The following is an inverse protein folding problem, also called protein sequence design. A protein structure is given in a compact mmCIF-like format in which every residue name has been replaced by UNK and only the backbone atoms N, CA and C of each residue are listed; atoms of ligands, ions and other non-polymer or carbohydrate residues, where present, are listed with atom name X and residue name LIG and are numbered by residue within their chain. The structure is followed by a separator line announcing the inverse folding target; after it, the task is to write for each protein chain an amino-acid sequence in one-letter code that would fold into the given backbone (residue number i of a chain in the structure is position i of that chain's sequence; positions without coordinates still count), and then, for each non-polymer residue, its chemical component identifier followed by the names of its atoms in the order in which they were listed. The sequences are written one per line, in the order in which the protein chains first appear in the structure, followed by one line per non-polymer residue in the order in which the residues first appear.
data_IF_604972565724
#
_entry.id   IF_604972565724
#
_cell.length_a   1.000
_cell.length_b   1.000
_cell.length_c   1.000
_cell.angle_alpha   90.00
_cell.angle_beta   90.00
_cell.angle_gamma   90.00
#
_symmetry.space_group_name_H-M   'P 1'
#
loop_
_entity.id
_entity.type
_entity.pdbx_description
1 polymer ?
#
# COMPACT_ATOMS: atom_id res chain seq x y z
N UNK A 1 35.09 -36.32 3.23
CA UNK A 1 33.64 -36.28 2.37
C UNK A 1 32.24 -36.44 3.44
N UNK A 2 31.58 -35.45 3.26
CA UNK A 2 30.18 -35.07 3.81
C UNK A 2 29.66 -33.97 4.04
N UNK A 3 28.38 -33.44 3.53
CA UNK A 3 27.99 -32.28 2.79
C UNK A 3 28.03 -30.90 2.53
N UNK A 4 27.81 -30.19 1.30
CA UNK A 4 27.31 -28.80 1.42
C UNK A 4 26.47 -28.28 1.52
N UNK A 5 25.86 -27.59 2.98
CA UNK A 5 25.03 -26.69 2.75
C UNK A 5 24.92 -25.73 1.82
N UNK A 6 23.72 -26.01 0.78
CA UNK A 6 23.30 -25.48 0.06
C UNK A 6 22.86 -24.04 0.59
N UNK A 7 23.22 -22.87 0.41
CA UNK A 7 22.50 -21.86 0.01
C UNK A 7 21.41 -21.47 0.31
N UNK A 8 21.29 -20.53 1.81
CA UNK A 8 20.06 -20.05 2.03
C UNK A 8 20.05 -19.14 1.29
N UNK A 9 18.88 -19.46 0.30
CA UNK A 9 18.04 -19.07 -0.83
C UNK A 9 17.48 -17.57 -0.15
N UNK A 10 18.23 -16.31 -0.01
CA UNK A 10 17.17 -14.96 -0.25
C UNK A 10 16.18 -14.97 -1.85
N UNK A 11 15.55 -15.75 -1.88
CA UNK A 11 14.50 -15.33 -3.05
C UNK A 11 14.03 -13.57 -2.89
N UNK A 12 14.08 -13.39 -4.15
CA UNK A 12 14.28 -11.71 -3.90
C UNK A 12 12.42 -11.16 -3.85
N UNK A 13 12.69 -10.18 -3.66
CA UNK A 13 11.63 -8.89 -3.65
C UNK A 13 10.85 -9.11 -4.87
N UNK A 14 11.29 -9.18 -6.17
CA UNK A 14 10.91 -9.10 -7.09
C UNK A 14 9.76 -10.22 -7.69
N UNK A 15 9.43 -11.21 -6.81
CA UNK A 15 8.03 -11.83 -7.00
C UNK A 15 6.79 -11.04 -6.10
N UNK A 16 7.16 -10.58 -5.60
CA UNK A 16 6.09 -9.79 -4.51
C UNK A 16 5.72 -8.59 -5.95
N UNK A 17 6.89 -7.98 -6.28
CA UNK A 17 6.30 -6.59 -7.11
C UNK A 17 5.29 -7.14 -8.29
N UNK A 18 5.89 -8.36 -9.14
CA UNK A 18 5.18 -8.87 -10.54
C UNK A 18 3.71 -9.28 -9.61
N UNK A 19 3.09 -9.51 -8.96
CA UNK A 19 1.97 -10.27 -8.45
C UNK A 19 0.76 -8.99 -8.15
N UNK A 20 1.85 -7.82 -7.93
CA UNK A 20 0.37 -6.34 -7.33
C UNK A 20 -0.03 -6.45 -8.67
N UNK A 21 0.35 -6.66 -10.09
CA UNK A 21 0.13 -6.25 -11.19
C UNK A 21 -1.29 -7.52 -12.02
N UNK A 22 -0.79 -8.68 -10.95
CA UNK A 22 -1.96 -9.35 -11.63
C UNK A 22 -3.51 -9.31 -11.18
N UNK A 23 -3.81 -8.52 -9.92
CA UNK A 23 -5.29 -7.48 -9.99
C UNK A 23 -5.11 -6.11 -11.28
N UNK A 24 -5.82 -6.62 -11.64
CA UNK A 24 -5.76 -5.31 -12.67
C UNK A 24 -6.06 -4.00 -12.38
N UNK A 25 -5.26 -3.19 -12.38
CA UNK A 25 -5.70 -1.29 -12.07
C UNK A 25 -4.60 -1.18 -10.78
N UNK A 26 -3.73 -2.00 -10.25
CA UNK A 26 -3.00 -1.59 -8.69
C UNK A 26 -2.06 -0.18 -9.73
N UNK A 27 -2.13 0.91 -9.37
CA UNK A 27 -0.72 1.93 -9.71
C UNK A 27 0.14 2.16 -8.68
N UNK A 28 -0.12 2.05 -7.21
CA UNK A 28 1.31 2.47 -6.41
C UNK A 28 1.05 0.55 -5.19
N UNK A 29 2.00 0.40 -4.76
CA UNK A 29 1.90 -0.43 -3.54
C UNK A 29 2.90 -0.28 -2.61
N UNK A 30 2.61 -0.65 -1.32
CA UNK A 30 3.44 -0.66 0.02
C UNK A 30 3.38 -1.88 0.57
N UNK A 31 4.57 -2.53 1.23
CA UNK A 31 4.69 -3.72 1.92
C UNK A 31 5.09 -3.29 3.39
N UNK A 32 4.29 -3.69 3.85
CA UNK A 32 4.56 -3.72 5.37
C UNK A 32 3.78 -4.42 6.16
N UNK A 33 5.32 -5.22 7.11
CA UNK A 33 4.45 -6.55 8.07
C UNK A 33 4.60 -7.69 7.51
N UNK A 34 3.06 -8.10 7.50
CA UNK A 34 2.82 -9.39 6.63
C UNK A 34 2.27 -9.13 5.24
N UNK A 35 1.64 -8.07 5.14
CA UNK A 35 0.67 -7.64 4.12
C UNK A 35 1.68 -6.46 2.84
N UNK A 36 0.49 -6.61 1.97
CA UNK A 36 0.90 -5.53 1.01
C UNK A 36 -0.35 -4.48 0.59
N UNK A 37 -0.42 -3.28 1.01
CA UNK A 37 -1.54 -2.64 0.44
C UNK A 37 -1.06 -2.15 -0.85
N UNK A 38 -2.44 -2.33 -1.92
CA UNK A 38 -2.25 -1.84 -3.49
C UNK A 38 -3.51 -0.80 -3.31
N UNK A 39 -3.24 0.02 -4.29
CA UNK A 39 -4.49 1.31 -4.79
C UNK A 39 -4.76 1.03 -5.92
N UNK A 40 -5.72 1.08 -6.32
CA UNK A 40 -6.62 0.88 -7.40
C UNK A 40 -7.30 2.71 -8.64
N UNK A 41 -6.56 2.67 -9.55
CA UNK A 41 -7.07 3.28 -10.79
C UNK A 41 -9.17 3.86 -10.21
N UNK A 42 -9.04 3.17 -10.02
CA UNK A 42 -11.04 2.79 -9.53
C UNK A 42 -11.25 3.65 -8.06
N UNK A 43 -10.09 3.83 -7.53
CA UNK A 43 -10.34 4.42 -5.73
C UNK A 43 -10.73 3.62 -4.79
N UNK A 44 -9.94 2.18 -5.27
CA UNK A 44 -9.72 0.94 -3.99
C UNK A 44 -8.66 1.08 -3.44
N UNK A 45 -8.49 0.20 -2.17
CA UNK A 45 -7.29 0.15 -1.78
C UNK A 45 -7.53 -1.57 -1.33
N UNK A 46 -6.89 -2.17 -1.79
CA UNK A 46 -6.44 -3.80 -1.16
C UNK A 46 -5.76 -3.79 -0.40
N UNK A 47 -5.79 -4.95 0.69
CA UNK A 47 -5.04 -5.51 1.75
C UNK A 47 -4.91 -6.77 1.68
N UNK A 48 -3.41 -6.86 1.00
CA UNK A 48 -3.30 -8.13 0.76
C UNK A 48 -2.51 -9.07 1.43
N UNK A 49 -2.30 -10.35 1.89
CA UNK A 49 -1.97 -11.00 3.09
C UNK A 49 -0.92 -11.72 1.71
N UNK A 50 0.53 -11.68 2.30
CA UNK A 50 2.03 -12.43 1.60
C UNK A 50 2.02 -13.77 1.71
N UNK A 51 1.44 -14.29 2.72
CA UNK A 51 1.63 -15.94 2.80
C UNK A 51 0.65 -16.45 2.13
N UNK A 52 -0.59 -16.24 1.85
CA UNK A 52 -1.62 -16.41 1.35
C UNK A 52 -2.11 -16.19 0.00
N UNK A 53 -1.03 -15.24 -0.64
CA UNK A 53 -1.15 -14.15 -1.39
C UNK A 53 -2.64 -13.52 -2.23
N UNK A 54 -3.79 -13.65 -0.88
CA UNK A 54 -5.09 -13.24 -1.16
C UNK A 54 -5.64 -11.90 -0.54
N UNK A 55 -6.39 -11.23 -1.29
CA UNK A 55 -6.95 -10.23 -0.31
C UNK A 55 -7.99 -10.26 0.58
N UNK A 56 -7.39 -9.53 1.59
CA UNK A 56 -7.93 -10.17 2.94
C UNK A 56 -8.95 -9.00 3.07
N UNK A 57 -9.05 -7.40 2.43
CA UNK A 57 -9.83 -6.70 2.72
C UNK A 57 -9.84 -5.82 1.62
N UNK A 58 -11.10 -5.43 1.16
CA UNK A 58 -10.79 -3.98 0.16
C UNK A 58 -11.33 -2.20 0.52
N UNK A 59 -10.83 -1.83 0.71
CA UNK A 59 -11.49 -0.45 1.33
C UNK A 59 -11.51 0.30 0.04
N UNK A 60 -13.14 1.37 0.00
CA UNK A 60 -12.94 2.05 -0.85
C UNK A 60 -12.28 3.62 -0.04
N UNK A 61 -11.06 4.36 -1.03
CA UNK A 61 -11.19 5.48 -0.67
C UNK A 61 -11.57 6.81 -0.76
N UNK A 62 -12.66 6.39 -2.09
CA UNK A 62 -13.67 7.16 -2.43
C UNK A 62 -13.03 8.15 -3.11
N UNK A 63 -11.90 7.88 -3.84
CA UNK A 63 -10.72 8.89 -4.39
C UNK A 63 -10.17 8.05 -5.37
N UNK A 64 -9.92 8.71 -7.01
CA UNK A 64 -9.37 8.41 -7.91
C UNK A 64 -7.77 8.64 -7.45
N UNK A 65 -6.79 7.81 -7.02
CA UNK A 65 -5.82 8.01 -6.45
C UNK A 65 -4.57 7.39 -7.00
N UNK A 66 -3.34 7.62 -7.25
CA UNK A 66 -2.28 7.06 -8.04
C UNK A 66 -0.87 6.62 -7.20
N UNK A 67 -1.28 7.24 -5.76
CA UNK A 67 -0.36 7.01 -4.94
C UNK A 67 -0.73 6.33 -3.32
N UNK A 68 0.53 5.71 -2.88
CA UNK A 68 -0.25 5.18 -1.35
C UNK A 68 1.11 5.01 -0.60
N UNK A 69 0.76 5.96 0.81
CA UNK A 69 1.50 5.48 1.84
C UNK A 69 1.69 4.87 2.73
N UNK A 70 2.25 3.94 3.61
CA UNK A 70 1.74 3.41 4.79
C UNK A 70 2.59 3.84 6.05
N UNK A 71 2.48 4.21 6.94
CA UNK A 71 2.96 4.46 8.48
C UNK A 71 2.45 3.04 9.20
N UNK A 72 2.84 3.17 10.76
CA UNK A 72 2.72 2.17 11.70
C UNK A 72 1.33 1.91 12.29
N UNK A 73 0.58 2.46 11.69
CA UNK A 73 -0.89 2.30 12.00
C UNK A 73 -1.75 2.52 10.68
N UNK A 74 -1.50 3.30 9.98
CA UNK A 74 -2.47 3.58 8.63
C UNK A 74 -1.95 3.75 7.40
N UNK A 75 -2.74 3.85 6.21
CA UNK A 75 -2.36 3.79 4.97
C UNK A 75 -2.71 5.49 4.41
N UNK A 76 -2.51 5.69 3.63
CA UNK A 76 -2.47 7.26 2.97
C UNK A 76 -2.78 7.36 1.60
N UNK A 77 -3.90 7.73 1.51
CA UNK A 77 -3.91 7.85 0.21
C UNK A 77 -4.52 9.16 -0.59
N UNK A 78 -3.84 10.09 -1.23
CA UNK A 78 -3.76 11.33 -2.01
C UNK A 78 -5.22 10.87 -2.69
N UNK A 79 -5.72 12.03 -2.94
CA UNK A 79 -7.14 12.50 -3.75
C UNK A 79 -5.99 12.81 -4.82
N UNK A 80 -6.46 12.04 -6.36
CA UNK A 80 -5.35 12.40 -7.45
C UNK A 80 -5.70 13.86 -8.33
N UNK A 81 -7.13 14.17 -8.22
CA UNK A 81 -7.93 15.66 -7.79
C UNK A 81 -8.32 16.60 -7.58
N UNK A 82 -7.63 16.03 -5.95
CA UNK A 82 -8.04 17.25 -4.89
C UNK A 82 -7.27 17.21 -3.72
N UNK A 83 -7.41 18.38 -2.94
CA UNK A 83 -6.99 18.91 -1.82
C UNK A 83 -6.65 18.03 -0.76
N UNK A 84 -7.02 16.49 -0.66
CA UNK A 84 -7.26 15.91 0.30
C UNK A 84 -6.43 14.87 -0.34
N UNK A 85 -6.29 13.81 1.66
CA UNK A 85 -5.32 13.03 1.57
C UNK A 85 -6.62 12.29 2.41
N UNK A 86 -6.95 10.53 1.97
CA UNK A 86 -7.50 9.86 3.11
C UNK A 86 -6.68 9.12 3.89
N UNK A 87 -7.13 9.22 5.28
CA UNK A 87 -6.46 8.04 6.39
C UNK A 87 -7.06 6.74 6.39
N UNK A 88 -6.75 5.80 6.29
CA UNK A 88 -7.49 4.15 6.29
C UNK A 88 -6.60 3.46 7.65
N UNK A 89 -7.34 3.01 8.32
CA UNK A 89 -6.97 2.20 9.83
C UNK A 89 -6.42 0.80 8.91
N UNK A 90 -5.05 0.58 9.38
CA UNK A 90 -4.73 -1.24 8.83
C UNK A 90 -5.38 -2.00 10.04
N UNK A 91 -5.87 -1.49 11.18
CA UNK A 91 -6.65 -2.46 12.08
C UNK A 91 -8.27 -3.04 11.65
N UNK A 92 -8.61 -1.95 11.55
CA UNK A 92 -10.38 -1.42 11.37
C UNK A 92 -10.59 -1.55 9.92
N UNK A 93 -9.34 -1.67 9.06
CA UNK A 93 -10.14 -1.51 7.16
C UNK A 93 -10.63 -0.80 6.75
N UNK A 94 -10.77 0.27 7.53
CA UNK A 94 -11.60 1.50 7.31
C UNK A 94 -11.15 3.30 7.18
N UNK A 95 -11.67 3.53 6.37
CA UNK A 95 -11.51 5.36 6.21
C UNK A 95 -11.70 5.81 7.73
N UNK A 96 -10.84 6.64 8.39
CA UNK A 96 -10.68 7.20 10.06
C UNK A 96 -10.62 8.81 9.98
N UNK A 97 -10.17 9.32 8.76
CA UNK A 97 -9.90 10.42 8.28
C UNK A 97 -10.09 10.71 7.03
N UNK A 98 -9.98 11.86 6.89
CA UNK A 98 -10.30 12.55 5.59
C UNK A 98 -9.45 14.16 6.26
N UNK A 99 -8.35 14.06 5.23
CA UNK A 99 -7.36 15.60 5.68
C UNK A 99 -7.58 16.66 4.67
N UNK A 100 -7.70 17.81 4.31
CA UNK A 100 -7.29 18.78 3.60
C UNK A 100 -5.79 19.02 3.71
N UNK A 101 -5.16 19.06 2.47
CA UNK A 101 -3.17 19.55 2.65
C UNK A 101 -3.61 20.41 1.59
N UNK A 102 -4.54 21.25 0.93
CA UNK A 102 -4.28 22.18 -0.43
C UNK A 102 -4.30 21.64 -1.81
N UNK A 103 -3.04 20.71 -2.18
CA UNK A 103 -2.61 19.69 -3.01
C UNK A 103 -1.54 18.59 -2.89
N UNK A 104 -1.55 17.67 -3.56
CA UNK A 104 -0.81 16.42 -2.82
C UNK A 104 -1.27 15.51 -3.79
N UNK A 105 0.22 15.18 -4.72
CA UNK A 105 0.21 14.18 -5.95
C UNK A 105 0.69 13.61 -5.50
N UNK A 106 1.73 13.56 -4.50
CA UNK A 106 2.30 12.15 -4.36
C UNK A 106 2.42 12.13 -3.20
N UNK A 107 3.21 11.31 -1.99
CA UNK A 107 2.45 11.01 -0.42
C UNK A 107 3.86 10.25 -0.50
N UNK A 108 4.76 10.38 0.54
CA UNK A 108 5.53 9.16 1.56
C UNK A 108 5.36 9.54 2.73
N UNK A 109 5.29 7.74 3.66
CA UNK A 109 5.71 8.40 4.76
C UNK A 109 6.69 7.46 5.75
N UNK A 110 6.91 7.90 6.97
CA UNK A 110 8.04 7.10 7.93
C UNK A 110 7.17 6.13 9.16
N UNK A 111 7.71 5.77 10.09
CA UNK A 111 7.22 5.42 11.25
C UNK A 111 5.72 6.51 12.04
N UNK A 112 6.31 8.08 12.06
CA UNK A 112 5.38 8.85 12.08
C UNK A 112 5.08 10.06 11.86
N UNK A 113 5.69 10.27 10.60
CA UNK A 113 5.63 10.91 9.77
C UNK A 113 4.85 10.95 8.07
N UNK A 114 4.19 12.02 7.99
CA UNK A 114 3.83 11.45 6.10
C UNK A 114 3.83 12.99 5.63
N UNK A 115 4.69 12.68 4.65
CA UNK A 115 4.97 14.05 3.53
C UNK A 115 4.49 13.93 2.74
N UNK A 116 3.85 15.01 1.98
CA UNK A 116 2.99 15.31 0.33
C UNK A 116 4.29 16.22 -0.30
N UNK A 117 4.46 16.19 -1.72
CA UNK A 117 4.76 16.89 -3.03
C UNK A 117 3.92 17.28 -3.27
N UNK A 118 3.74 18.80 -3.42
CA UNK A 118 3.16 19.38 -4.43
C UNK A 118 3.96 20.06 -5.68
#
# INVERSE_FOLDING_TARGET
MAPRSSSAAHLPILILALFVALFAGSVSASAVDNYVWASSTSGSVSKIDKTTNSVVATVGSGMDSYAIAVDTDSVWVPASAGNTVSRISKTTNSVVATIDVGNAFQIAADSDSVWGTN
#
